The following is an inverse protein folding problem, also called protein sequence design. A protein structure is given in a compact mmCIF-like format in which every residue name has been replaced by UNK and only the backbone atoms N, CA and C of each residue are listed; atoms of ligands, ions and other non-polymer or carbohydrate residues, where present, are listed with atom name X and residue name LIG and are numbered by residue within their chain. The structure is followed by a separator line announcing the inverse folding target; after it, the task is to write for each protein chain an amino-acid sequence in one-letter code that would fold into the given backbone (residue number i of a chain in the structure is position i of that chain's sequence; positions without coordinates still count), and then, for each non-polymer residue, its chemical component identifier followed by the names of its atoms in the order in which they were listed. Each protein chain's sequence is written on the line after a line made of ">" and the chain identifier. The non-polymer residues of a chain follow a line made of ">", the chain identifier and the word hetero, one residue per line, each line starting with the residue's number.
data_IF_331389997419
#
_entry.id   IF_331389997419
#
_cell.length_a   1.000
_cell.length_b   1.000
_cell.length_c   1.000
_cell.angle_alpha   90.00
_cell.angle_beta   90.00
_cell.angle_gamma   90.00
#
_symmetry.space_group_name_H-M   'P 1'
#
loop_
_entity.id
_entity.type
_entity.pdbx_description
1 polymer ?
#
# COMPACT_ATOMS: atom_id res chain seq x y z
N UNK A 1 6.86 10.98 14.42
CA UNK A 1 6.54 11.52 12.59
C UNK A 1 5.34 12.24 12.90
N UNK A 2 5.68 13.37 12.34
CA UNK A 2 4.75 14.37 11.65
C UNK A 2 4.45 13.76 10.13
N UNK A 3 3.06 13.30 10.27
CA UNK A 3 2.62 13.32 8.56
C UNK A 3 1.50 13.88 8.81
N UNK A 4 1.20 14.34 6.85
CA UNK A 4 0.00 14.73 7.13
C UNK A 4 -1.41 13.62 6.97
N UNK A 5 -2.60 14.20 7.44
CA UNK A 5 -3.89 13.40 7.31
C UNK A 5 -4.25 12.91 6.15
N UNK A 6 -4.45 12.10 5.57
CA UNK A 6 -4.96 11.40 4.43
C UNK A 6 -6.65 11.71 4.46
N UNK A 7 -7.05 12.29 3.97
CA UNK A 7 -8.59 12.50 3.78
C UNK A 7 -9.22 11.86 2.83
N UNK A 8 -8.68 11.45 1.93
CA UNK A 8 -9.34 11.46 0.29
C UNK A 8 -9.52 9.86 0.45
N UNK A 9 -9.39 8.93 1.18
CA UNK A 9 -9.17 7.70 1.01
C UNK A 9 -9.26 7.56 2.69
N UNK A 10 -10.65 6.95 3.09
CA UNK A 10 -10.62 6.38 4.76
C UNK A 10 -10.69 4.99 4.78
N UNK A 11 -9.51 4.34 5.49
CA UNK A 11 -9.38 3.41 6.31
C UNK A 11 -10.26 2.61 7.07
N UNK A 12 -10.77 1.78 6.92
CA UNK A 12 -12.08 1.40 7.76
C UNK A 12 -11.42 0.70 9.28
N UNK A 13 -10.59 -0.27 8.62
CA UNK A 13 -9.63 -1.53 9.44
C UNK A 13 -9.98 -2.95 8.54
N UNK A 14 -9.50 -3.97 9.25
CA UNK A 14 -8.94 -5.36 9.04
C UNK A 14 -10.31 -6.06 9.37
N UNK A 15 -10.87 -6.86 8.67
CA UNK A 15 -12.34 -7.32 8.91
C UNK A 15 -11.58 -9.34 8.42
N UNK A 16 -11.77 -10.02 8.67
CA UNK A 16 -12.01 -11.32 9.23
C UNK A 16 -10.57 -11.26 9.33
N UNK A 17 -9.63 -10.99 10.37
CA UNK A 17 -8.96 -11.39 10.92
C UNK A 17 -7.85 -12.59 10.89
N UNK A 18 -6.72 -13.08 10.28
CA UNK A 18 -6.02 -14.45 10.64
C UNK A 18 -7.08 -15.39 9.88
N UNK A 19 -8.24 -15.05 9.30
CA UNK A 19 -9.38 -16.19 8.16
C UNK A 19 -8.65 -15.92 6.79
N UNK A 20 -7.77 -17.33 6.88
CA UNK A 20 -7.48 -16.80 5.31
C UNK A 20 -8.56 -17.10 4.24
N UNK A 21 -8.42 -16.49 3.15
CA UNK A 21 -9.01 -16.23 2.13
C UNK A 21 -10.32 -15.14 2.24
N UNK A 22 -10.31 -14.87 3.34
CA UNK A 22 -11.49 -13.99 3.92
C UNK A 22 -10.87 -12.32 4.68
N UNK A 23 -9.78 -12.66 4.94
CA UNK A 23 -9.00 -11.61 5.53
C UNK A 23 -9.11 -10.36 4.55
N UNK A 24 -9.38 -9.11 4.91
CA UNK A 24 -8.89 -7.89 4.24
C UNK A 24 -9.13 -6.45 4.44
N UNK A 25 -8.66 -5.83 4.02
CA UNK A 25 -8.46 -4.26 4.54
C UNK A 25 -9.51 -3.76 3.58
N UNK A 26 -10.10 -2.89 4.75
CA UNK A 26 -11.52 -2.15 4.31
C UNK A 26 -11.57 -0.79 4.07
N UNK A 27 -11.39 -0.11 2.81
CA UNK A 27 -10.97 1.19 2.65
C UNK A 27 -12.64 1.80 2.03
N UNK A 28 -12.83 2.90 2.00
CA UNK A 28 -13.86 3.88 1.29
C UNK A 28 -13.26 5.35 0.48
N UNK A 29 -13.21 5.17 -0.53
CA UNK A 29 -13.21 6.78 -1.18
C UNK A 29 -13.99 7.52 -0.72
N UNK A 30 -13.32 8.91 -0.06
CA UNK A 30 -14.22 10.12 0.06
C UNK A 30 -14.53 10.91 -0.84
N UNK A 31 -13.63 11.00 -1.99
CA UNK A 31 -13.65 12.02 -2.86
C UNK A 31 -13.22 11.33 -4.08
N UNK A 32 -13.23 11.70 -5.25
CA UNK A 32 -12.40 11.48 -6.41
C UNK A 32 -10.93 11.09 -6.03
N UNK A 33 -10.44 9.50 -6.22
CA UNK A 33 -8.91 9.57 -5.85
C UNK A 33 -8.30 8.48 -6.96
N UNK A 34 -7.21 9.20 -7.65
CA UNK A 34 -6.42 8.73 -8.01
C UNK A 34 -5.54 7.54 -7.31
N UNK A 35 -5.72 6.01 -7.86
CA UNK A 35 -5.32 5.15 -7.23
C UNK A 35 -3.68 5.13 -7.39
N UNK A 36 -3.17 5.75 -8.25
CA UNK A 36 -1.68 5.11 -8.41
C UNK A 36 -0.85 6.37 -7.48
N UNK A 37 -1.68 7.06 -6.33
CA UNK A 37 -0.80 7.78 -5.42
C UNK A 37 -0.93 7.16 -4.04
N UNK A 38 -1.39 5.76 -3.88
CA UNK A 38 -1.82 5.56 -2.85
C UNK A 38 -1.17 3.97 -2.91
N UNK A 39 -0.77 3.52 -1.55
CA UNK A 39 -0.15 1.88 -0.90
C UNK A 39 -0.66 1.68 0.30
N UNK A 40 -0.35 0.62 0.71
CA UNK A 40 -0.89 0.19 2.36
C UNK A 40 0.38 -0.04 2.49
N UNK A 41 1.16 -0.12 3.51
CA UNK A 41 1.92 -0.79 4.55
C UNK A 41 1.45 -1.55 5.73
N UNK A 42 2.63 -2.35 6.00
CA UNK A 42 1.84 -3.51 7.80
C UNK A 42 2.46 -2.94 8.36
N UNK A 43 2.21 -2.07 9.58
CA UNK A 43 2.99 -1.73 10.88
C UNK A 43 2.40 -2.21 11.68
N UNK A 44 3.29 -2.21 13.17
CA UNK A 44 3.09 -2.30 14.22
C UNK A 44 2.75 -1.99 14.69
N UNK A 45 1.22 -1.88 15.62
CA UNK A 45 1.22 -0.62 16.80
C UNK A 45 1.54 -0.37 18.06
N UNK A 46 2.53 0.66 17.80
CA UNK A 46 2.89 1.44 19.27
C UNK A 46 1.86 2.49 20.26
N UNK A 47 2.01 2.57 21.79
CA UNK A 47 1.16 3.26 22.43
C UNK A 47 0.98 4.81 21.58
N UNK A 48 0.39 5.37 22.02
CA UNK A 48 -0.34 6.92 21.68
C UNK A 48 -0.97 6.67 20.41
N UNK A 49 -1.26 5.86 19.65
CA UNK A 49 -1.73 5.89 18.35
C UNK A 49 -0.74 6.04 17.54
N UNK A 50 0.60 5.73 17.56
CA UNK A 50 1.53 5.45 16.25
C UNK A 50 1.24 4.06 16.04
N UNK A 51 1.94 3.94 14.81
CA UNK A 51 2.53 2.66 14.15
C UNK A 51 3.93 2.53 13.55
N UNK A 52 5.15 1.49 13.64
CA UNK A 52 6.35 1.68 12.83
C UNK A 52 5.82 0.58 11.74
N UNK A 53 6.23 0.99 10.81
CA UNK A 53 6.01 -0.38 9.48
C UNK A 53 7.48 -0.97 9.56
N UNK A 54 6.60 -2.53 8.68
CA UNK A 54 7.42 -3.45 9.14
C UNK A 54 8.29 -3.50 7.47
N UNK A 55 9.46 -4.07 7.34
CA UNK A 55 9.66 -4.73 6.13
C UNK A 55 8.99 -5.71 5.20
N UNK A 56 9.64 -5.17 3.42
CA UNK A 56 8.98 -6.37 2.73
C UNK A 56 6.97 -6.05 2.70
N UNK A 57 6.54 -5.44 3.56
CA UNK A 57 4.76 -5.24 3.98
C UNK A 57 4.42 -4.00 2.51
N UNK A 58 4.58 -3.79 1.70
CA UNK A 58 4.16 -2.47 1.10
C UNK A 58 2.98 -3.50 -0.03
N UNK A 59 1.89 -2.62 -0.43
CA UNK A 59 0.77 -2.95 -1.48
C UNK A 59 0.84 -2.16 -2.16
N UNK A 60 1.01 -1.58 -3.71
CA UNK A 60 0.62 -0.79 -4.37
C UNK A 60 -0.67 -1.03 -5.05
N UNK A 61 -1.83 0.08 -4.74
CA UNK A 61 -2.91 0.04 -5.74
C UNK A 61 -2.98 -0.15 -7.46
N UNK A 62 -1.75 0.56 -7.92
CA UNK A 62 -1.86 1.10 -9.50
C UNK A 62 -2.88 1.87 -9.79
N UNK A 63 -2.92 2.09 -11.18
CA UNK A 63 -3.67 3.00 -11.42
C UNK A 63 -5.10 3.00 -11.24
N UNK A 64 -5.25 3.73 -11.52
CA UNK A 64 -7.10 4.07 -11.58
C UNK A 64 -7.75 5.11 -10.98
N UNK A 65 -9.13 5.39 -11.58
CA UNK A 65 -9.86 6.16 -10.68
C UNK A 65 -11.18 5.39 -9.61
N UNK A 66 -10.76 5.51 -8.54
CA UNK A 66 -11.95 5.65 -8.31
C UNK A 66 -13.09 6.65 -7.34
N UNK A 67 -14.14 6.78 -7.29
CA UNK A 67 -15.49 7.99 -7.01
C UNK A 67 -15.93 7.88 -5.70
N UNK A 68 -16.20 9.31 -5.18
CA UNK A 68 -16.86 8.86 -3.67
C UNK A 68 -17.81 7.88 -3.45
N UNK A 69 -17.77 7.49 -2.70
CA UNK A 69 -18.04 6.46 -1.51
C UNK A 69 -17.51 5.00 -2.28
N UNK A 70 -17.00 5.05 -2.92
CA UNK A 70 -16.69 3.49 -3.38
C UNK A 70 -15.98 2.52 -2.84
N UNK A 71 -15.95 1.65 -2.37
CA UNK A 71 -15.59 0.32 -1.33
C UNK A 71 -14.33 -0.13 -1.99
N UNK A 72 -13.67 -0.31 -1.44
CA UNK A 72 -12.21 -0.96 -1.65
C UNK A 72 -11.96 -2.04 -0.78
N UNK A 73 -12.16 -3.16 -1.09
CA UNK A 73 -11.65 -4.35 -0.25
C UNK A 73 -10.17 -4.73 -0.73
N UNK A 74 -9.19 -4.76 0.65
CA UNK A 74 -8.00 -5.60 -0.23
C UNK A 74 -7.91 -6.92 0.65
N UNK A 75 -7.86 -7.80 -0.48
CA UNK A 75 -7.44 -9.21 0.11
C UNK A 75 -6.10 -9.76 0.55
N UNK A 76 -5.82 -10.21 1.61
CA UNK A 76 -4.75 -10.40 1.58
C UNK A 76 -4.22 -11.73 0.96
N UNK A 77 -4.89 -12.25 0.39
CA UNK A 77 -4.57 -13.61 -0.45
C UNK A 77 -4.55 -13.46 -1.80
N UNK A 78 -4.20 -14.33 -2.72
CA UNK A 78 -4.77 -14.28 -4.02
C UNK A 78 -5.69 -14.20 -4.93
N UNK A 79 -5.56 -13.64 -6.07
CA UNK A 79 -7.30 -13.46 -6.76
C UNK A 79 -7.35 -12.24 -7.44
N UNK A 80 -7.79 -12.26 -8.17
CA UNK A 80 -7.79 -11.33 -9.85
C UNK A 80 -8.90 -10.05 -9.24
N UNK A 81 -8.49 -8.84 -9.90
CA UNK A 81 -9.02 -7.73 -9.49
C UNK A 81 -10.59 -8.08 -10.15
N UNK A 82 -11.74 -7.68 -9.47
CA UNK A 82 -12.81 -7.24 -10.14
C UNK A 82 -13.13 -6.02 -9.54
N UNK A 83 -14.12 -5.36 -10.54
CA UNK A 83 -15.61 -4.36 -9.98
C UNK A 83 -16.75 -4.70 -10.40
N UNK A 84 -17.34 -4.43 -9.01
CA UNK A 84 -18.73 -4.56 -9.10
C UNK A 84 -19.75 -3.83 -8.65
N UNK A 85 -20.99 -3.09 -9.54
CA UNK A 85 -21.91 -2.28 -8.86
C UNK A 85 -22.67 -2.46 -7.73
N UNK A 86 -22.50 -1.85 -6.79
CA UNK A 86 -23.82 -2.18 -5.73
C UNK A 86 -24.99 -2.41 -5.96
N UNK A 87 -25.97 -3.15 -5.90
CA UNK A 87 -27.27 -2.68 -6.08
C UNK A 87 -28.11 -1.74 -5.48
N UNK A 88 -28.95 -0.90 -6.42
CA UNK A 88 -29.52 0.29 -6.03
C UNK A 88 -28.87 1.34 -5.49
N UNK A 89 -27.74 1.34 -5.68
CA UNK A 89 -26.45 2.53 -5.59
C UNK A 89 -25.46 2.69 -6.87
N UNK A 90 -25.25 3.75 -7.11
CA UNK A 90 -23.89 4.51 -7.38
C UNK A 90 -23.05 3.97 -7.78
N UNK A 91 -22.62 3.31 -6.36
CA UNK A 91 -21.25 3.04 -6.08
C UNK A 91 -20.78 1.78 -6.03
N UNK A 92 -19.38 1.51 -6.67
CA UNK A 92 -18.60 0.06 -6.70
C UNK A 92 -17.84 -0.51 -5.10
N UNK A 93 -17.99 -1.68 -5.95
CA UNK A 93 -17.25 -2.32 -5.05
C UNK A 93 -15.79 -3.14 -5.92
N UNK A 94 -14.48 -2.19 -5.44
CA UNK A 94 -13.59 -2.73 -6.10
C UNK A 94 -12.73 -3.91 -5.20
N UNK A 95 -12.94 -5.66 -5.68
CA UNK A 95 -11.98 -6.50 -4.77
C UNK A 95 -10.57 -6.50 -5.42
N UNK A 96 -9.54 -6.13 -4.51
CA UNK A 96 -8.06 -6.16 -5.04
C UNK A 96 -7.34 -7.34 -4.37
N UNK A 97 -6.32 -8.21 -4.69
CA UNK A 97 -5.81 -9.02 -3.93
C UNK A 97 -4.07 -8.85 -3.67
N UNK A 98 -3.62 -8.52 -2.52
CA UNK A 98 -2.27 -8.45 -2.15
C UNK A 98 -1.34 -9.52 -2.62
N UNK A 99 -1.77 -10.80 -2.79
CA UNK A 99 -1.47 -12.59 -3.20
C UNK A 99 -0.60 -12.84 -2.67
N UNK A 100 -0.88 -12.58 -0.97
CA UNK A 100 0.10 -13.31 0.19
C UNK A 100 -0.23 -14.76 -0.14
N UNK A 101 0.60 -15.74 0.40
CA UNK A 101 0.44 -16.84 0.52
C UNK A 101 -0.33 -17.86 2.20
N UNK A 102 -0.26 -16.65 3.35
CA UNK A 102 -1.19 -16.76 4.44
C UNK A 102 -1.31 -14.97 4.76
N UNK A 103 -2.37 -15.04 5.44
CA UNK A 103 -2.76 -13.83 6.19
C UNK A 103 -1.79 -12.98 6.80
N UNK A 104 -2.60 -11.38 6.33
CA UNK A 104 -1.16 -10.97 7.36
C UNK A 104 -1.44 -10.33 8.61
N UNK A 105 -2.22 -9.61 8.92
CA UNK A 105 -2.52 -9.83 10.76
C UNK A 105 -3.23 -10.62 11.07
N UNK A 106 -2.23 -11.81 11.65
CA UNK A 106 -2.64 -12.94 12.67
C UNK A 106 -2.28 -11.97 14.11
N UNK A 107 -2.11 -10.66 14.11
CA UNK A 107 -1.81 -10.30 15.21
C UNK A 107 -2.01 -8.99 15.86
N UNK A 108 -2.91 -8.51 17.11
CA UNK A 108 -4.02 -7.43 17.14
C UNK A 108 -3.03 -6.02 17.21
N UNK A 109 -1.69 -6.29 17.01
CA UNK A 109 -0.72 -4.83 17.12
C UNK A 109 -0.34 -5.08 15.31
N UNK A 110 -0.68 -5.54 14.83
CA UNK A 110 -0.20 -5.97 13.36
C UNK A 110 -1.73 -4.73 12.74
N UNK A 111 -1.81 -3.31 12.15
CA UNK A 111 -2.28 -2.59 11.25
C UNK A 111 -1.88 -2.12 10.17
N UNK A 112 -2.77 -1.91 9.45
CA UNK A 112 -2.69 -1.38 8.06
C UNK A 112 -2.45 0.07 8.05
N UNK A 113 -1.43 0.38 7.37
CA UNK A 113 -1.13 2.07 7.33
C UNK A 113 -1.26 2.56 5.97
N UNK A 114 -2.24 3.10 5.50
CA UNK A 114 -2.56 4.42 4.43
C UNK A 114 -1.16 5.31 4.14
N UNK A 115 -0.41 5.51 2.76
CA UNK A 115 0.24 6.30 2.63
C UNK A 115 -0.13 6.60 1.46
N UNK A 116 0.35 8.20 1.20
CA UNK A 116 0.04 8.62 -0.06
C UNK A 116 1.79 9.10 -0.61
N UNK A 117 1.88 8.77 -2.05
CA UNK A 117 3.47 8.82 -2.55
C UNK A 117 2.75 10.41 -3.45
N UNK A 118 3.82 11.27 -3.03
CA UNK A 118 3.71 12.59 -3.29
C UNK A 118 4.38 12.29 -5.28
N UNK A 119 5.33 11.90 -5.08
CA UNK A 119 6.45 11.76 -6.20
C UNK A 119 7.50 10.27 -6.27
N UNK A 120 7.43 9.52 -7.61
CA UNK A 120 8.67 8.53 -7.75
C UNK A 120 9.87 9.15 -8.28
N UNK A 121 11.05 8.59 -8.30
CA UNK A 121 11.83 8.92 -9.31
C UNK A 121 12.22 7.60 -9.23
N UNK A 122 12.52 7.24 -11.15
CA UNK A 122 12.91 6.36 -11.66
C UNK A 122 14.82 6.16 -11.60
N UNK A 123 15.85 5.43 -11.79
CA UNK A 123 16.63 5.51 -12.29
C UNK A 123 17.08 5.72 -13.66
N UNK A 124 17.42 7.21 -14.07
CA UNK A 124 17.74 7.31 -15.61
C UNK A 124 18.98 6.29 -16.17
N UNK A 125 18.86 5.15 -17.16
CA UNK A 125 19.40 4.97 -17.31
C UNK A 125 20.52 5.57 -18.30
N UNK A 126 21.64 6.03 -17.92
CA UNK A 126 22.52 6.71 -19.53
C UNK A 126 23.71 6.91 -18.23
N UNK A 127 24.41 6.83 -19.24
CA UNK A 127 26.24 6.63 -18.46
C UNK A 127 26.37 7.70 -17.30
N UNK A 128 26.45 7.74 -16.24
CA UNK A 128 26.72 8.85 -15.36
C UNK A 128 28.69 8.34 -15.56
N UNK A 129 29.03 9.00 -16.51
CA UNK A 129 30.63 9.21 -16.29
C UNK A 129 30.80 9.46 -14.95
N UNK A 130 31.06 8.97 -13.66
CA UNK A 130 32.09 9.20 -12.38
C UNK A 130 32.77 9.97 -12.85
N UNK A 131 33.00 11.04 -13.12
CA UNK A 131 34.89 12.18 -13.35
C UNK A 131 35.05 11.69 -12.16
N UNK A 132 35.98 10.26 -12.03
CA UNK A 132 37.06 10.08 -11.10
C UNK A 132 37.99 11.03 -11.29
N UNK A 133 38.15 11.97 -10.72
CA UNK A 133 39.26 12.87 -10.08
C UNK A 133 39.81 12.32 -9.08
N UNK A 134 39.83 11.39 -8.88
CA UNK A 134 40.74 10.30 -7.83
C UNK A 134 42.11 9.15 -8.99
N UNK A 135 42.73 10.03 -8.76
CA UNK A 135 44.06 8.97 -9.70
C UNK A 135 44.20 7.67 -8.52
N UNK A 136 44.19 6.74 -9.68
CA UNK A 136 45.22 5.24 -9.27
C UNK A 136 45.30 5.13 -7.59
N UNK A 137 44.03 4.51 -7.33
CA UNK A 137 44.58 3.46 -5.94
C UNK A 137 44.14 2.24 -6.66
N UNK A 138 45.10 1.42 -6.73
CA UNK A 138 45.13 0.13 -7.24
C UNK A 138 45.27 -0.30 -5.78
N UNK A 139 44.10 -0.97 -5.49
CA UNK A 139 43.76 -2.11 -4.28
C UNK A 139 44.15 -3.45 -4.86
N UNK A 140 44.90 -4.32 -4.60
CA UNK A 140 45.49 -5.46 -4.75
C UNK A 140 44.70 -6.33 -3.80
N UNK A 141 43.78 -7.48 -3.44
CA UNK A 141 44.06 -7.84 -2.73
C UNK A 141 44.99 -9.11 -2.86
N UNK A 142 45.63 -9.35 -1.57
CA UNK A 142 46.43 -10.68 -1.34
C UNK A 142 45.79 -11.48 -0.21
#
# INVERSE_FOLDING_TARGET
>A
MIVEEIFELVLLGVEDRAIPNRERIVLQAAQPVEMSQFGLLVGVKQGGGTALPTNDNFFWFGGGVVQPNDWIFLYSGTGSPTARDIPNSRTKLYSVFWGRGQTVFNHPELVPMLVRVGGVTVERSGAHTLNSGLSNASWRLT
#
